data_IF_389855981346
#
_entry.id   IF_389855981346
#
_cell.length_a   1.000
_cell.length_b   1.000
_cell.length_c   1.000
_cell.angle_alpha   90.00
_cell.angle_beta   90.00
_cell.angle_gamma   90.00
#
_symmetry.space_group_name_H-M   'P 1'
#
loop_
_entity.id
_entity.type
_entity.pdbx_description
1 polymer ?
#
# COMPACT_ATOMS: atom_id res chain seq x y z
N UNK A 1 -49.31 -0.66 60.82
CA UNK A 1 -47.88 -0.72 61.61
C UNK A 1 -47.47 -2.48 60.29
N UNK A 2 -45.88 -2.21 60.72
CA UNK A 2 -44.74 -3.25 60.51
C UNK A 2 -45.48 -4.83 59.84
N UNK A 3 -45.45 -5.51 59.14
CA UNK A 3 -43.90 -6.23 59.13
C UNK A 3 -43.80 -7.27 57.85
N UNK A 4 -42.45 -6.96 57.12
CA UNK A 4 -41.70 -7.65 55.97
C UNK A 4 -41.77 -8.97 56.20
N UNK A 5 -41.80 -10.19 54.84
CA UNK A 5 -41.34 -11.10 54.59
C UNK A 5 -40.68 -11.20 53.30
N UNK A 6 -39.43 -11.04 53.11
CA UNK A 6 -38.45 -11.72 52.01
C UNK A 6 -38.86 -13.07 51.89
N UNK A 7 -38.78 -13.63 50.49
CA UNK A 7 -38.10 -15.03 50.53
C UNK A 7 -38.41 -14.31 48.43
N UNK A 8 -37.24 -14.17 48.02
CA UNK A 8 -36.09 -14.85 47.19
C UNK A 8 -36.54 -16.55 45.96
N UNK A 9 -36.35 -16.10 45.40
CA UNK A 9 -36.40 -17.36 44.34
C UNK A 9 -36.82 -17.20 42.78
N UNK A 10 -35.15 -17.13 42.40
CA UNK A 10 -34.56 -17.34 41.08
C UNK A 10 -35.17 -16.68 39.79
N UNK A 11 -34.02 -15.75 39.78
CA UNK A 11 -33.61 -14.71 38.29
C UNK A 11 -32.88 -16.23 37.76
N UNK A 12 -33.07 -17.04 36.90
CA UNK A 12 -32.64 -17.38 35.82
C UNK A 12 -32.15 -16.63 34.78
N UNK A 13 -30.80 -16.07 35.38
CA UNK A 13 -30.10 -15.39 34.02
C UNK A 13 -29.82 -16.31 33.06
N UNK A 14 -30.31 -16.58 31.57
CA UNK A 14 -29.92 -17.09 30.39
C UNK A 14 -28.93 -16.47 30.20
N UNK A 15 -27.80 -17.39 30.64
CA UNK A 15 -26.35 -17.07 29.88
C UNK A 15 -26.39 -16.79 28.56
N UNK A 16 -26.48 -15.94 27.65
CA UNK A 16 -26.16 -15.65 26.47
C UNK A 16 -24.65 -15.61 26.52
N UNK A 17 -23.37 -16.26 26.48
CA UNK A 17 -22.48 -16.33 26.33
C UNK A 17 -22.59 -16.76 24.94
N UNK A 18 -22.76 -16.38 24.17
CA UNK A 18 -22.67 -15.87 22.36
C UNK A 18 -21.22 -15.01 22.63
N UNK A 19 -20.29 -15.95 22.67
CA UNK A 19 -18.98 -15.32 22.72
C UNK A 19 -18.52 -14.65 21.64
N UNK A 20 -18.15 -13.35 21.55
CA UNK A 20 -17.41 -12.35 21.03
C UNK A 20 -16.06 -12.67 21.58
N UNK A 21 -15.74 -13.70 20.87
CA UNK A 21 -14.21 -13.45 21.31
C UNK A 21 -13.56 -12.35 21.03
N UNK A 22 -13.38 -11.70 22.25
CA UNK A 22 -12.55 -10.32 22.28
C UNK A 22 -11.39 -10.79 21.54
N UNK A 23 -10.42 -10.11 20.27
CA UNK A 23 -9.11 -10.27 20.31
C UNK A 23 -8.33 -10.50 21.08
N UNK A 24 -7.26 -11.43 21.26
CA UNK A 24 -6.87 -11.47 22.68
C UNK A 24 -5.38 -10.66 22.28
N UNK A 25 -4.81 -10.30 21.36
CA UNK A 25 -3.75 -9.26 20.85
C UNK A 25 -4.40 -8.15 20.04
N UNK A 26 -3.69 -6.84 20.02
CA UNK A 26 -3.86 -5.73 19.22
C UNK A 26 -3.57 -6.19 17.95
N UNK A 27 -3.21 -7.05 17.37
CA UNK A 27 -2.92 -7.63 16.26
C UNK A 27 -4.12 -8.22 15.40
N UNK A 28 -4.86 -8.73 16.25
CA UNK A 28 -6.06 -9.11 15.69
C UNK A 28 -7.33 -7.95 15.48
N UNK A 29 -7.17 -6.80 16.39
CA UNK A 29 -7.93 -6.27 15.76
C UNK A 29 -8.16 -5.06 15.18
N UNK A 30 -6.83 -5.11 14.47
CA UNK A 30 -6.91 -4.06 13.05
C UNK A 30 -7.39 -4.70 11.80
N UNK A 31 -7.90 -4.47 10.78
CA UNK A 31 -8.01 -4.90 9.61
C UNK A 31 -6.85 -5.34 9.05
N UNK A 32 -6.93 -6.28 8.04
CA UNK A 32 -5.75 -7.02 7.31
C UNK A 32 -4.59 -5.94 6.03
N UNK A 33 -6.12 -4.48 5.84
CA UNK A 33 -5.60 -3.43 5.26
C UNK A 33 -5.93 -2.52 6.21
N UNK A 34 -4.85 -1.29 6.72
CA UNK A 34 -5.13 -0.13 7.16
C UNK A 34 -5.15 0.87 6.28
N UNK A 35 -5.67 1.71 5.68
CA UNK A 35 -5.79 3.46 5.31
C UNK A 35 -6.10 4.71 6.18
N UNK A 36 -5.08 5.12 6.69
CA UNK A 36 -5.14 6.59 7.64
C UNK A 36 -5.93 7.02 7.04
N UNK A 37 -6.80 8.05 7.67
CA UNK A 37 -7.20 9.26 7.05
C UNK A 37 -6.67 10.11 6.16
N UNK A 38 -6.28 10.71 4.73
CA UNK A 38 -5.25 11.23 4.11
C UNK A 38 -5.71 12.77 4.80
N UNK A 39 -4.21 13.76 5.12
CA UNK A 39 -4.14 14.90 4.92
C UNK A 39 -4.22 15.68 3.49
N UNK A 40 -5.56 16.87 3.27
CA UNK A 40 -5.54 17.42 1.98
C UNK A 40 -4.99 18.40 2.60
N UNK A 41 -3.73 19.27 1.43
CA UNK A 41 -3.86 20.83 2.07
C UNK A 41 -4.79 21.68 1.36
N UNK A 42 -4.66 22.56 1.91
CA UNK A 42 -5.52 23.73 1.72
C UNK A 42 -5.63 24.42 0.07
N UNK A 43 -4.24 24.22 -0.63
CA UNK A 43 -4.24 24.98 -1.87
C UNK A 43 -4.94 23.37 -2.69
N UNK A 44 -4.36 22.58 -2.38
CA UNK A 44 -5.02 20.87 -2.90
C UNK A 44 -6.66 20.83 -3.07
N UNK A 45 -7.25 21.21 -1.49
CA UNK A 45 -8.76 21.59 -1.51
C UNK A 45 -8.98 22.36 -2.28
N UNK A 46 -8.55 23.81 -2.16
CA UNK A 46 -9.24 24.81 -2.87
C UNK A 46 -8.78 24.79 -4.58
N UNK A 47 -8.21 24.02 -5.42
CA UNK A 47 -7.95 23.38 -6.75
C UNK A 47 -8.86 22.57 -7.03
N UNK A 48 -9.16 21.36 -6.12
CA UNK A 48 -9.68 20.52 -6.62
C UNK A 48 -10.42 19.86 -5.84
N UNK A 49 -10.68 20.27 -5.16
CA UNK A 49 -12.23 19.95 -3.91
C UNK A 49 -11.78 18.67 -3.78
N UNK A 50 -13.07 17.58 -3.83
CA UNK A 50 -13.25 15.94 -3.29
C UNK A 50 -12.91 15.42 -4.27
N UNK A 51 -11.99 15.71 -5.05
CA UNK A 51 -11.67 14.88 -6.32
C UNK A 51 -9.86 14.97 -5.52
N UNK A 52 -9.50 15.58 -5.14
CA UNK A 52 -8.30 15.19 -4.25
C UNK A 52 -8.04 14.31 -3.48
N UNK A 53 -9.26 14.13 -2.79
CA UNK A 53 -9.42 12.78 -1.63
C UNK A 53 -9.51 11.43 -2.47
N UNK A 54 -10.07 11.65 -3.70
CA UNK A 54 -10.54 10.68 -4.66
C UNK A 54 -9.35 10.08 -5.68
N UNK A 55 -8.02 11.28 -5.44
CA UNK A 55 -7.07 10.96 -6.21
C UNK A 55 -6.18 9.55 -5.07
N UNK A 56 -6.04 10.27 -4.06
CA UNK A 56 -5.83 9.69 -2.82
C UNK A 56 -5.99 8.16 -2.79
N UNK A 57 -7.62 8.14 -2.90
CA UNK A 57 -8.33 6.78 -2.46
C UNK A 57 -8.05 5.89 -4.02
N UNK A 58 -7.52 6.16 -5.21
CA UNK A 58 -7.39 5.55 -6.29
C UNK A 58 -5.77 5.06 -5.91
N UNK A 59 -5.12 6.12 -5.73
CA UNK A 59 -3.46 5.55 -5.33
C UNK A 59 -3.33 4.86 -4.67
N UNK A 60 -4.08 5.04 -3.46
CA UNK A 60 -3.66 4.19 -2.41
C UNK A 60 -4.41 2.61 -2.75
N UNK A 61 -5.31 2.06 -3.55
CA UNK A 61 -5.70 1.55 -3.78
C UNK A 61 -4.85 0.63 -4.85
N UNK A 62 -4.48 1.23 -5.94
CA UNK A 62 -4.07 0.81 -6.68
C UNK A 62 -2.10 0.36 -5.45
N UNK A 63 -1.63 0.59 -4.74
CA UNK A 63 -0.33 0.71 -4.22
C UNK A 63 -1.02 -0.64 -3.49
N UNK A 64 -1.43 -0.57 -2.36
CA UNK A 64 -2.23 -1.88 -1.73
C UNK A 64 -2.34 -2.76 -2.66
N UNK A 65 -2.74 -2.71 -3.47
CA UNK A 65 -3.19 -3.88 -4.66
C UNK A 65 -1.88 -4.23 -5.95
N UNK A 66 -0.70 -3.62 -5.80
CA UNK A 66 0.57 -3.84 -6.64
C UNK A 66 1.62 -3.98 -5.67
N UNK A 67 1.91 -3.87 -4.51
CA UNK A 67 2.85 -3.85 -3.53
C UNK A 67 3.05 -5.41 -3.29
N UNK A 68 2.38 -5.82 -3.00
CA UNK A 68 2.41 -7.20 -1.75
C UNK A 68 1.54 -7.81 -2.38
N UNK A 69 1.84 -8.48 -3.87
CA UNK A 69 1.33 -9.87 -4.30
C UNK A 69 2.50 -11.39 -4.06
N UNK A 70 1.31 -12.03 -3.62
CA UNK A 70 1.86 -13.66 -3.30
C UNK A 70 3.15 -14.03 -4.15
N UNK A 71 3.02 -13.86 -5.54
CA UNK A 71 3.77 -14.53 -6.71
C UNK A 71 5.29 -13.47 -6.64
N UNK A 72 4.87 -12.15 -6.08
CA UNK A 72 6.21 -11.01 -5.77
C UNK A 72 7.07 -10.92 -4.44
N UNK A 73 6.38 -11.34 -3.34
CA UNK A 73 7.23 -12.02 -2.46
C UNK A 73 7.45 -13.59 -2.15
N UNK A 74 7.51 -13.84 -3.24
CA UNK A 74 8.12 -15.27 -3.24
C UNK A 74 10.12 -15.38 -2.67
N UNK A 75 10.78 -15.60 -2.00
CA UNK A 75 12.20 -15.54 -1.99
C UNK A 75 12.79 -16.80 -3.05
N UNK A 76 12.08 -17.30 -3.28
CA UNK A 76 12.31 -18.88 -3.80
C UNK A 76 12.40 -18.34 -5.39
N UNK A 77 11.54 -17.36 -6.02
CA UNK A 77 11.39 -16.60 -7.10
C UNK A 77 12.45 -16.12 -7.67
N UNK A 78 13.59 -16.28 -8.02
CA UNK A 78 14.64 -15.87 -8.56
C UNK A 78 14.72 -15.28 -9.84
N UNK A 79 13.45 -15.22 -10.69
CA UNK A 79 13.21 -14.65 -11.87
C UNK A 79 11.96 -14.26 -12.51
N UNK A 80 11.56 -12.99 -13.26
CA UNK A 80 10.58 -12.38 -13.54
C UNK A 80 10.30 -12.18 -14.89
N UNK A 81 9.46 -12.01 -15.48
CA UNK A 81 8.96 -11.99 -16.99
C UNK A 81 8.53 -10.28 -16.77
N UNK A 82 8.99 -9.58 -17.60
CA UNK A 82 8.03 -8.26 -18.23
C UNK A 82 6.64 -8.29 -17.92
N UNK A 83 6.10 -9.42 -18.33
CA UNK A 83 4.52 -9.42 -18.04
C UNK A 83 3.65 -9.51 -16.84
N UNK A 84 5.25 -10.06 -15.54
CA UNK A 84 4.70 -9.89 -14.49
C UNK A 84 5.09 -8.68 -13.88
N UNK A 85 5.59 -7.86 -14.08
CA UNK A 85 6.33 -6.30 -13.94
C UNK A 85 5.23 -5.33 -14.72
N UNK A 86 4.72 -6.00 -15.50
CA UNK A 86 3.86 -5.05 -16.63
C UNK A 86 2.45 -4.80 -15.68
N UNK A 87 1.80 -5.99 -15.11
CA UNK A 87 0.61 -7.06 -15.46
C UNK A 87 -0.23 -5.46 -14.11
N UNK A 88 -1.73 -4.93 -14.05
CA UNK A 88 -2.14 -4.28 -13.16
C UNK A 88 -1.30 -2.91 -13.10
N UNK A 89 -0.20 -2.44 -13.79
CA UNK A 89 0.30 -1.11 -12.84
C UNK A 89 -0.18 -0.19 -13.93
N UNK A 90 0.56 -0.40 -15.40
CA UNK A 90 1.03 -0.09 -16.51
C UNK A 90 -0.37 0.96 -17.34
N UNK A 91 -1.17 0.41 -16.73
CA UNK A 91 -2.76 0.96 -17.40
C UNK A 91 -3.13 2.50 -16.31
N UNK A 92 -2.20 2.59 -15.74
CA UNK A 92 -2.36 4.02 -14.94
C UNK A 92 -0.92 4.97 -14.95
N UNK A 93 -0.48 4.35 -15.75
CA UNK A 93 1.00 5.38 -15.90
C UNK A 93 0.73 6.45 -17.28
N UNK A 94 0.76 7.40 -17.28
CA UNK A 94 1.10 8.39 -18.59
C UNK A 94 1.84 7.47 -19.36
N UNK A 95 1.75 8.18 -20.99
CA UNK A 95 2.26 7.18 -21.91
C UNK A 95 3.58 7.13 -22.16
N UNK A 96 4.65 8.47 -21.15
CA UNK A 96 5.67 9.04 -21.04
C UNK A 96 6.26 7.98 -19.69
N UNK A 97 5.84 7.86 -19.06
CA UNK A 97 5.81 7.07 -17.47
C UNK A 97 5.78 5.38 -17.98
N UNK A 98 4.83 4.73 -19.02
CA UNK A 98 4.81 3.72 -19.23
C UNK A 98 6.18 3.39 -20.73
N UNK A 99 6.48 4.04 -21.00
CA UNK A 99 8.16 4.03 -21.83
C UNK A 99 8.81 4.21 -20.88
N UNK A 100 9.27 4.71 -19.86
CA UNK A 100 10.32 5.04 -18.75
C UNK A 100 10.27 3.75 -18.24
N UNK A 101 8.97 3.12 -17.19
CA UNK A 101 8.54 2.23 -16.83
C UNK A 101 8.93 0.98 -17.45
N UNK A 102 9.04 1.04 -18.52
CA UNK A 102 9.82 -0.50 -19.68
C UNK A 102 10.99 -0.19 -19.51
N UNK A 103 11.33 0.64 -20.03
CA UNK A 103 13.46 1.15 -19.83
C UNK A 103 13.67 0.34 -18.64
N UNK A 104 13.09 0.98 -17.54
CA UNK A 104 13.72 0.68 -16.07
C UNK A 104 13.51 -1.02 -15.67
N UNK A 105 12.42 -1.41 -15.99
CA UNK A 105 11.95 -3.42 -15.67
C UNK A 105 13.11 -3.90 -16.81
N UNK A 106 13.56 -3.39 -18.14
CA UNK A 106 14.51 -3.70 -18.71
C UNK A 106 16.22 -4.32 -18.42
N UNK A 107 16.38 -2.58 -17.51
CA UNK A 107 17.61 -2.64 -16.67
C UNK A 107 17.52 -3.31 -15.52
N UNK A 108 16.70 -3.35 -14.91
CA UNK A 108 16.37 -3.86 -13.83
C UNK A 108 16.55 -5.67 -14.09
N UNK A 109 15.86 -6.08 -14.92
CA UNK A 109 16.11 -7.71 -15.48
C UNK A 109 17.54 -7.98 -15.97
N UNK A 110 18.02 -6.78 -16.49
CA UNK A 110 19.50 -7.11 -16.98
C UNK A 110 20.46 -7.23 -15.70
N UNK A 111 20.26 -6.57 -14.51
CA UNK A 111 21.25 -6.82 -13.55
C UNK A 111 21.75 -5.11 -12.78
N UNK A 112 20.84 -4.47 -13.18
CA UNK A 112 21.04 -2.98 -12.67
C UNK A 112 20.21 -2.55 -11.28
N UNK A 113 20.81 -2.20 -10.47
CA UNK A 113 20.52 -2.05 -8.89
C UNK A 113 19.72 -0.99 -9.02
N UNK A 114 19.88 0.33 -9.61
CA UNK A 114 19.50 1.41 -9.40
C UNK A 114 17.99 1.12 -9.87
N UNK A 115 17.25 0.82 -11.03
CA UNK A 115 16.37 0.34 -11.80
C UNK A 115 15.48 -0.91 -10.94
N UNK A 116 16.77 -2.31 -10.36
CA UNK A 116 15.47 -2.74 -9.45
C UNK A 116 14.74 -1.97 -8.08
N UNK A 117 16.00 -1.58 -7.84
CA UNK A 117 15.39 -0.53 -6.44
C UNK A 117 14.03 0.50 -6.33
N UNK A 118 13.47 0.66 -8.02
CA UNK A 118 12.66 1.27 -8.84
C UNK A 118 11.39 0.56 -9.07
N UNK A 119 11.53 -0.75 -9.28
CA UNK A 119 10.69 -1.96 -9.21
C UNK A 119 10.26 -2.25 -8.36
N UNK A 120 11.20 -2.39 -7.20
CA UNK A 120 11.00 -2.41 -5.79
C UNK A 120 9.88 -1.86 -5.38
N UNK A 121 9.54 -0.52 -5.78
CA UNK A 121 8.87 0.53 -4.94
C UNK A 121 7.38 -0.18 -5.11
N UNK A 122 7.39 -0.65 -6.70
CA UNK A 122 5.70 -1.21 -6.51
C UNK A 122 5.71 -2.36 -6.94
N UNK A 123 6.77 -3.29 -6.63
CA UNK A 123 6.68 -4.83 -7.24
C UNK A 123 8.13 -4.97 -6.60
N UNK A 124 7.50 -5.52 -5.37
CA UNK A 124 8.53 -6.41 -4.77
C UNK A 124 9.67 -7.64 -5.09
N UNK A 125 10.60 -7.29 -6.02
CA UNK A 125 11.21 -7.80 -7.10
C UNK A 125 12.25 -8.92 -6.53
N UNK A 126 12.86 -8.63 -5.12
CA UNK A 126 13.79 -9.61 -4.80
C UNK A 126 13.86 -9.21 -3.48
N UNK A 127 14.22 -10.63 -2.90
CA UNK A 127 14.00 -11.21 -1.20
C UNK A 127 15.32 -12.37 -1.99
N UNK A 128 16.34 -11.46 -1.26
CA UNK A 128 17.53 -12.96 -1.60
C UNK A 128 17.98 -13.48 -0.16
N UNK A 129 17.11 -14.53 -0.12
CA UNK A 129 17.07 -15.23 0.90
C UNK A 129 16.39 -16.80 0.81
N UNK A 130 17.16 -17.34 0.03
CA UNK A 130 16.70 -19.07 -0.28
C UNK A 130 16.54 -19.95 0.43
N UNK A 131 16.88 -19.91 1.68
CA UNK A 131 16.46 -20.54 2.95
C UNK A 131 15.03 -20.01 3.77
N UNK A 132 14.38 -18.96 3.02
CA UNK A 132 12.93 -18.76 3.79
C UNK A 132 11.74 -19.06 2.34
N UNK A 133 10.80 -19.60 3.01
CA UNK A 133 9.86 -19.86 2.53
C UNK A 133 8.32 -19.18 2.52
N UNK A 134 7.44 -18.75 1.83
CA UNK A 134 5.95 -18.96 2.33
C UNK A 134 5.21 -20.15 2.42
N UNK A 135 4.49 -19.67 3.60
CA UNK A 135 3.59 -20.53 4.13
C UNK A 135 2.67 -21.16 2.75
N UNK A 136 2.70 -22.46 3.00
CA UNK A 136 1.43 -22.91 1.61
C UNK A 136 0.30 -22.18 1.95
N UNK A 137 -0.59 -22.52 3.09
CA UNK A 137 -1.82 -22.53 3.08
C UNK A 137 -2.75 -20.59 4.41
N UNK A 138 -1.24 -19.97 4.12
CA UNK A 138 -2.23 -18.49 4.68
C UNK A 138 -1.68 -17.82 3.85
N UNK A 139 -2.61 -16.30 4.06
CA UNK A 139 -2.11 -14.87 3.30
C UNK A 139 -0.77 -14.60 3.92
N UNK A 140 0.04 -14.56 2.96
CA UNK A 140 1.33 -14.17 3.00
C UNK A 140 1.69 -12.85 3.44
N UNK A 141 0.75 -11.70 3.40
CA UNK A 141 0.79 -10.78 4.12
C UNK A 141 -0.02 -10.78 5.38
N UNK A 142 0.40 -10.79 6.69
CA UNK A 142 -0.40 -10.39 8.07
C UNK A 142 -1.32 -9.07 7.64
N UNK A 143 -0.70 -8.24 7.53
CA UNK A 143 -1.63 -7.07 7.43
C UNK A 143 -0.17 -5.81 6.32
N UNK A 144 -1.18 -4.69 5.93
CA UNK A 144 -0.66 -3.27 5.11
C UNK A 144 -1.08 -2.34 6.08
N UNK A 145 -0.66 -1.37 6.25
CA UNK A 145 -1.29 0.06 6.55
C UNK A 145 -0.22 0.97 5.78
N UNK A 146 -1.45 1.85 4.94
CA UNK A 146 -0.94 3.18 4.63
C UNK A 146 -1.25 4.41 5.64
N UNK A 147 -0.02 5.12 5.68
CA UNK A 147 0.29 6.29 6.58
C UNK A 147 0.80 7.46 6.13
N UNK A 148 0.73 8.63 7.10
CA UNK A 148 1.66 9.70 6.80
C UNK A 148 1.20 10.11 5.65
N UNK A 149 -0.35 10.08 4.86
CA UNK A 149 -0.68 10.29 3.52
C UNK A 149 -0.93 11.85 3.58
N UNK A 150 -0.29 12.69 2.96
CA UNK A 150 -0.87 14.00 2.10
C UNK A 150 -0.96 14.20 0.62
N UNK A 151 -1.79 15.16 0.55
CA UNK A 151 -2.12 15.52 -0.74
C UNK A 151 -2.13 16.50 -0.65
N UNK A 152 -0.90 17.41 -2.26
CA UNK A 152 -0.51 18.51 -1.90
C UNK A 152 -0.68 18.83 -3.57
N UNK A 153 -1.22 20.35 -4.06
CA UNK A 153 -0.52 20.66 -5.76
C UNK A 153 1.25 20.49 -5.88
N UNK A 154 1.44 19.51 -6.97
CA UNK A 154 2.77 19.33 -7.36
C UNK A 154 3.75 20.52 -8.09
N UNK A 155 4.59 21.72 -7.61
CA UNK A 155 5.06 22.48 -8.32
C UNK A 155 5.18 22.42 -9.79
N UNK A 156 4.67 23.28 -10.54
CA UNK A 156 4.31 23.21 -12.03
C UNK A 156 5.52 24.07 -12.77
N UNK A 157 6.11 23.54 -13.82
CA UNK A 157 7.12 23.47 -14.68
C UNK A 157 5.98 25.20 -15.44
N UNK A 158 6.59 26.41 -15.39
CA UNK A 158 6.20 27.69 -16.04
C UNK A 158 5.35 26.84 -17.69
N UNK A 159 4.19 27.09 -17.59
CA UNK A 159 3.74 26.84 -18.87
C UNK A 159 2.63 25.28 -19.24
N UNK A 160 2.71 24.40 -18.22
CA UNK A 160 1.62 23.30 -17.89
C UNK A 160 0.41 23.71 -17.86
N UNK A 161 -0.60 23.04 -18.73
CA UNK A 161 -1.72 23.62 -18.78
C UNK A 161 -2.85 22.99 -17.25
N UNK A 162 -2.11 21.83 -16.64
CA UNK A 162 -2.80 21.46 -15.43
C UNK A 162 -1.73 21.17 -14.61
N UNK A 163 -1.88 21.25 -13.32
CA UNK A 163 -1.05 21.36 -12.40
C UNK A 163 -1.46 20.35 -11.32
N UNK A 164 -0.49 19.31 -11.38
CA UNK A 164 -0.58 17.98 -10.92
C UNK A 164 -0.75 17.87 -9.73
N UNK A 165 -1.49 16.71 -8.95
CA UNK A 165 -1.51 16.38 -7.76
C UNK A 165 -0.19 15.48 -7.06
N UNK A 166 0.49 16.03 -5.94
CA UNK A 166 1.36 15.47 -5.59
C UNK A 166 0.65 14.72 -4.43
N UNK A 167 1.13 12.83 -4.11
CA UNK A 167 0.80 12.28 -3.12
C UNK A 167 1.73 11.45 -2.13
N UNK A 168 1.96 12.03 -1.62
CA UNK A 168 2.91 11.54 -0.68
C UNK A 168 2.28 10.41 0.68
N UNK A 169 2.85 9.01 0.61
CA UNK A 169 2.81 8.14 2.29
C UNK A 169 3.85 7.20 2.39
N UNK A 170 3.17 6.65 3.49
CA UNK A 170 4.43 5.25 4.30
C UNK A 170 3.37 4.44 4.02
N UNK A 171 4.19 3.29 3.77
CA UNK A 171 3.45 2.14 3.28
C UNK A 171 4.41 1.11 4.00
N UNK A 172 3.50 0.47 5.35
CA UNK A 172 4.38 -0.46 5.98
C UNK A 172 3.36 -2.01 5.64
N UNK A 173 4.19 -3.10 5.12
CA UNK A 173 3.36 -4.46 5.37
C UNK A 173 4.10 -5.23 5.81
N UNK A 174 3.95 -5.95 7.02
CA UNK A 174 4.12 -7.25 7.46
C UNK A 174 3.61 -8.49 6.65
N UNK A 175 4.99 -9.69 6.59
CA UNK A 175 4.99 -10.35 6.17
C UNK A 175 5.26 -11.62 6.76
N UNK A 176 4.81 -12.90 6.22
CA UNK A 176 4.91 -14.34 7.22
C UNK A 176 5.76 -15.35 6.33
N UNK A 177 6.93 -15.08 6.73
CA UNK A 177 8.21 -16.40 6.36
C UNK A 177 8.35 -17.11 7.16
N UNK A 178 8.78 -18.44 6.39
CA UNK A 178 9.20 -20.23 7.51
C UNK A 178 10.44 -20.34 6.84
N UNK A 179 11.34 -20.44 8.07
CA UNK A 179 13.20 -20.67 7.90
C UNK A 179 13.10 -21.55 8.67
N UNK A 180 13.41 -23.35 7.73
CA UNK A 180 13.36 -24.39 8.47
C UNK A 180 12.37 -24.74 9.11
N UNK A 181 12.03 -24.55 10.72
CA UNK A 181 10.79 -25.35 11.00
C UNK A 181 10.63 -24.09 12.20
N UNK A 182 10.99 -22.98 12.09
CA UNK A 182 10.74 -21.86 12.78
C UNK A 182 10.07 -20.83 12.01
N UNK A 183 8.56 -19.43 12.30
CA UNK A 183 8.38 -18.16 11.47
C UNK A 183 9.58 -17.28 11.85
N UNK A 184 9.73 -17.06 10.48
CA UNK A 184 11.01 -16.05 10.02
C UNK A 184 9.44 -14.65 9.99
N UNK A 185 9.26 -13.14 10.83
CA UNK A 185 8.65 -12.23 10.11
C UNK A 185 9.19 -11.92 9.47
N UNK A 186 8.73 -11.14 8.07
CA UNK A 186 9.21 -10.10 7.49
C UNK A 186 8.42 -8.72 7.96
N UNK A 187 9.47 -7.33 7.61
CA UNK A 187 8.68 -6.15 7.09
C UNK A 187 8.95 -5.81 5.89
N UNK A 188 8.01 -4.96 5.15
CA UNK A 188 8.17 -3.95 4.26
C UNK A 188 8.04 -2.61 4.33
N UNK A 189 8.75 -1.75 4.59
CA UNK A 189 8.78 -0.46 4.63
C UNK A 189 9.14 0.54 3.44
N UNK A 190 7.91 1.41 2.76
CA UNK A 190 7.97 2.08 1.72
C UNK A 190 7.77 3.62 2.08
N UNK A 191 8.62 4.35 1.43
CA UNK A 191 7.69 5.86 1.51
C UNK A 191 7.99 6.58 0.35
N UNK A 192 6.65 6.96 -0.68
CA UNK A 192 6.83 6.67 -1.79
C UNK A 192 5.60 8.56 -2.03
N UNK A 193 5.83 9.35 -2.90
CA UNK A 193 5.38 10.35 -3.60
C UNK A 193 5.20 9.90 -5.49
N UNK A 194 4.03 9.83 -5.34
CA UNK A 194 3.26 9.98 -6.74
C UNK A 194 2.64 11.50 -7.33
N UNK A 195 2.82 11.52 -8.66
CA UNK A 195 2.31 12.56 -9.01
C UNK A 195 1.47 12.16 -9.91
N UNK A 196 0.32 13.02 -9.79
CA UNK A 196 -0.81 12.37 -10.28
C UNK A 196 -1.77 13.37 -11.29
N UNK A 197 -1.97 13.14 -12.35
CA UNK A 197 -3.06 13.95 -13.58
C UNK A 197 -4.05 13.22 -13.92
N UNK A 198 -5.52 14.37 -13.96
CA UNK A 198 -6.93 13.56 -14.70
C UNK A 198 -6.38 13.05 -15.97
N UNK A 199 -7.10 11.83 -15.89
CA UNK A 199 -7.64 11.29 -17.67
C UNK A 199 -7.39 11.87 -18.33
N UNK A 200 -8.57 12.82 -17.72
CA UNK A 200 -9.37 13.99 -19.03
C UNK A 200 -8.21 15.07 -19.61
N UNK A 201 -6.97 15.44 -18.62
CA UNK A 201 -6.45 16.01 -18.66
C UNK A 201 -4.88 15.91 -20.06
N UNK A 202 -5.00 14.38 -19.36
CA UNK A 202 -4.04 14.47 -20.42
C UNK A 202 -4.27 13.57 -21.66
N UNK A 203 -5.72 13.94 -22.22
CA UNK A 203 -6.24 14.20 -23.80
C UNK A 203 -6.20 15.28 -24.23
N UNK A 204 -6.62 16.39 -23.51
CA UNK A 204 -6.88 17.55 -23.91
C UNK A 204 -5.30 18.74 -23.74
N UNK A 205 -4.51 18.34 -23.95
CA UNK A 205 -3.25 18.90 -24.51
C UNK A 205 -2.85 19.10 -25.76
N UNK A 206 -3.87 19.20 -26.57
CA UNK A 206 -4.11 20.28 -27.70
C UNK A 206 -4.85 21.34 -27.92
N UNK A 207 -5.65 22.13 -27.29
CA UNK A 207 -5.87 23.14 -26.86
C UNK A 207 -6.84 23.25 -25.53
N UNK A 208 -6.73 23.53 -24.03
CA UNK A 208 -7.47 24.14 -23.04
C UNK A 208 -6.65 24.98 -22.35
N UNK A 209 -6.57 26.26 -22.79
CA UNK A 209 -6.14 27.22 -21.68
C UNK A 209 -7.37 27.26 -20.29
N UNK A 210 -7.11 27.14 -19.57
CA UNK A 210 -8.58 26.60 -18.23
C UNK A 210 -8.31 25.94 -17.16
N UNK A 211 -8.34 26.28 -15.71
CA UNK A 211 -8.58 25.80 -14.67
C UNK A 211 -9.96 25.30 -14.48
N UNK A 212 -10.08 24.09 -15.44
CA UNK A 212 -11.45 23.54 -15.70
C UNK A 212 -11.72 21.91 -14.67
N UNK A 213 -11.96 22.13 -13.56
CA UNK A 213 -11.50 20.94 -12.76
C UNK A 213 -11.95 19.83 -13.15
N UNK A 214 -11.75 18.64 -13.44
CA UNK A 214 -11.91 17.21 -13.82
C UNK A 214 -13.46 16.83 -13.64
N UNK A 215 -14.33 15.93 -14.90
CA UNK A 215 -15.49 16.22 -14.25
C UNK A 215 -15.28 14.55 -12.92
N UNK A 216 -16.82 14.76 -12.06
CA UNK A 216 -17.10 13.93 -11.33
C UNK A 216 -16.69 12.40 -12.14
N UNK A 217 -16.03 11.91 -11.29
CA UNK A 217 -15.51 9.84 -11.70
C UNK A 217 -14.33 10.04 -12.96
N UNK A 218 -13.38 10.77 -12.66
CA UNK A 218 -12.44 10.90 -13.50
C UNK A 218 -11.02 10.07 -12.95
N UNK A 219 -10.54 9.28 -13.67
CA UNK A 219 -9.39 8.24 -13.35
C UNK A 219 -8.38 9.13 -13.68
N UNK A 220 -7.11 8.44 -12.83
CA UNK A 220 -6.05 9.46 -12.57
C UNK A 220 -4.61 8.69 -13.07
N UNK A 221 -3.55 9.36 -14.15
CA UNK A 221 -2.68 8.98 -14.61
C UNK A 221 -1.60 9.69 -13.44
N UNK A 222 -1.00 8.29 -13.65
CA UNK A 222 0.92 8.47 -12.63
C UNK A 222 1.25 9.31 -13.77
N UNK A 223 2.35 10.66 -13.45
CA UNK A 223 3.29 10.71 -14.59
C UNK A 223 4.56 11.31 -13.83
N UNK A 224 4.66 10.93 -12.33
CA UNK A 224 5.92 10.94 -12.20
C UNK A 224 5.58 10.15 -10.18
N UNK A 225 6.98 9.41 -9.98
CA UNK A 225 6.68 8.70 -8.97
C UNK A 225 8.28 8.09 -8.33
N UNK A 226 8.77 8.69 -6.76
CA UNK A 226 9.40 8.60 -6.46
C UNK A 226 9.37 7.61 -5.08
N UNK A 227 10.33 7.39 -4.68
CA UNK A 227 10.48 6.75 -3.07
C UNK A 227 11.67 5.68 -2.77
N UNK A 228 11.06 5.36 -1.73
CA UNK A 228 12.76 4.34 -1.26
C UNK A 228 11.75 2.87 -0.49
N UNK A 229 12.22 1.74 -0.47
CA UNK A 229 11.66 0.84 -0.24
C UNK A 229 12.92 -0.05 0.67
N UNK A 230 12.50 -0.28 1.73
CA UNK A 230 13.31 -1.15 2.24
C UNK A 230 12.24 -2.78 3.20
N UNK A 231 13.53 -3.48 3.16
CA UNK A 231 12.81 -4.88 3.42
C UNK A 231 13.80 -5.59 4.40
N UNK A 232 13.11 -5.94 5.91
CA UNK A 232 13.67 -6.11 6.65
C UNK A 232 12.75 -7.68 7.38
N UNK A 233 13.93 -8.27 7.91
CA UNK A 233 13.58 -9.67 8.59
C UNK A 233 13.80 -9.69 10.32
N UNK A 234 13.22 -9.62 10.81
CA UNK A 234 13.96 -9.51 12.36
C UNK A 234 14.42 -10.94 12.68
N UNK A 235 15.68 -11.15 12.64
CA UNK A 235 16.92 -11.46 12.90
C UNK A 235 16.12 -12.08 14.51
N UNK A 236 15.22 -12.98 14.85
CA UNK A 236 15.83 -13.62 16.65
C UNK A 236 17.05 -14.17 16.93
N UNK A 237 17.65 -13.01 17.24
CA UNK A 237 18.43 -12.98 18.17
C UNK A 237 18.50 -13.43 19.71
N UNK A 238 17.56 -14.80 19.72
CA UNK A 238 17.24 -15.09 21.04
C UNK A 238 18.58 -16.16 21.25
N UNK A 239 19.71 -15.12 21.82
CA UNK A 239 20.99 -15.56 22.33
C UNK A 239 20.33 -16.91 23.63
N UNK A 240 19.98 -18.19 23.12
CA UNK A 240 20.07 -19.08 24.09
C UNK A 240 21.71 -19.58 24.26
N UNK A 241 21.44 -18.71 25.64
CA UNK A 241 22.64 -19.13 26.81
C UNK A 241 22.40 -20.42 26.87
N UNK A 242 23.32 -21.12 26.36
CA UNK A 242 23.30 -22.40 26.63
C UNK A 242 23.98 -23.01 27.91
N UNK A 243 22.64 -23.41 28.68
CA UNK A 243 23.04 -23.82 30.05
C UNK A 243 23.61 -25.23 30.24
#
# INVERSE_FOLDING_TARGET
MRRARLLVGAFAAVSLVGGCALPSTPDEAAPSTYVEPVTVTAEAEQMYGDEARKAYDEVSRLMLAQSVRREDVDPRRTTWSDADLFEGLVGHFAPEVQADWRRTVGRANAGDTESRHVVDLFRLHRVDAPELAMPDRRPVVGGQVLSGAEVDVADVPAGADVTPLEISFDHSARLDYVHGRSAAPGRLERTMTVTVIPVGAAETSAVATGTTPPDPGTSWLITEYEGTSDLSFDDDEETVAAS
#
